data_IF_814689038548
#
_entry.id   IF_814689038548
#
_cell.length_a   1.000
_cell.length_b   1.000
_cell.length_c   1.000
_cell.angle_alpha   90.00
_cell.angle_beta   90.00
_cell.angle_gamma   90.00
#
_symmetry.space_group_name_H-M   'P 1'
#
loop_
_entity.id
_entity.type
_entity.pdbx_description
1 polymer ?
#
# COMPACT_ATOMS: atom_id res chain seq x y z
N UNK A 1 31.74 5.38 15.75
CA UNK A 1 30.72 6.00 14.90
C UNK A 1 29.43 5.68 14.23
N UNK A 2 29.06 7.22 14.61
CA UNK A 2 27.41 6.90 14.43
C UNK A 2 26.48 7.03 13.26
N UNK A 3 26.81 5.65 12.88
CA UNK A 3 25.83 5.51 11.64
C UNK A 3 23.97 5.56 12.29
N UNK A 4 23.58 6.51 11.27
CA UNK A 4 21.98 6.69 11.56
C UNK A 4 21.02 5.36 11.35
N UNK A 5 20.58 4.76 11.74
CA UNK A 5 19.64 3.73 11.96
C UNK A 5 18.09 4.45 11.39
N UNK A 6 18.26 4.18 9.50
CA UNK A 6 17.19 4.55 9.05
C UNK A 6 16.24 3.31 9.21
N UNK A 7 15.02 3.99 10.52
CA UNK A 7 13.52 3.31 10.41
C UNK A 7 12.82 3.20 9.68
N UNK A 8 12.68 1.90 9.15
CA UNK A 8 12.10 1.09 8.15
C UNK A 8 10.61 1.99 7.80
N UNK A 9 10.37 2.96 7.15
CA UNK A 9 9.94 3.79 5.84
C UNK A 9 9.79 3.24 4.97
N UNK A 10 10.36 2.15 4.35
CA UNK A 10 10.36 1.60 2.86
C UNK A 10 9.13 0.14 2.51
N UNK A 11 8.44 -0.07 3.75
CA UNK A 11 7.24 -1.10 3.08
C UNK A 11 6.40 -0.48 2.47
N UNK A 12 5.60 1.00 2.37
CA UNK A 12 5.00 1.70 1.61
C UNK A 12 4.55 1.37 0.31
N UNK A 13 5.79 0.96 -0.48
CA UNK A 13 6.04 0.87 -1.99
C UNK A 13 5.60 -0.74 -2.07
N UNK A 14 3.87 -1.49 -2.25
CA UNK A 14 3.55 -2.25 -2.93
C UNK A 14 2.87 -1.20 -3.85
N UNK A 15 3.58 -0.67 -5.04
CA UNK A 15 2.77 -0.16 -6.34
C UNK A 15 2.31 -1.14 -7.03
N UNK A 16 0.46 -1.11 -6.50
CA UNK A 16 -0.23 -1.26 -7.63
C UNK A 16 -0.11 -0.29 -8.84
N UNK A 17 0.89 -0.52 -9.80
CA UNK A 17 0.67 0.18 -10.89
C UNK A 17 0.02 -0.73 -11.97
N UNK A 18 -1.42 -0.38 -11.75
CA UNK A 18 -1.81 -0.93 -12.94
C UNK A 18 -1.44 0.15 -14.22
N UNK A 19 -0.47 0.07 -14.73
CA UNK A 19 -0.39 0.24 -16.51
C UNK A 19 -1.62 -0.20 -17.24
N UNK A 20 -2.36 0.87 -17.07
CA UNK A 20 -3.03 1.34 -18.64
C UNK A 20 -2.63 1.65 -19.51
N UNK A 21 -1.62 0.43 -19.87
CA UNK A 21 -1.14 0.79 -21.73
C UNK A 21 -2.68 1.01 -22.66
N UNK A 22 -3.32 2.42 -23.13
CA UNK A 22 -3.70 2.96 -23.68
C UNK A 22 -3.35 2.91 -25.18
N UNK A 23 -3.26 1.45 -25.50
CA UNK A 23 -3.56 1.02 -26.92
C UNK A 23 -4.29 1.67 -27.97
N UNK A 24 -3.99 3.17 -28.22
CA UNK A 24 -4.85 4.41 -29.32
C UNK A 24 -4.28 3.35 -30.61
N UNK A 25 -4.96 2.79 -31.28
CA UNK A 25 -5.24 3.37 -32.43
C UNK A 25 -5.10 3.68 -33.37
N UNK A 26 -4.27 3.97 -34.32
CA UNK A 26 -4.88 5.60 -35.16
C UNK A 26 -5.92 5.05 -36.47
N UNK A 27 -6.41 5.61 -36.87
CA UNK A 27 -7.31 5.79 -37.99
C UNK A 27 -6.63 6.61 -38.62
N UNK A 28 -6.75 5.93 -40.01
CA UNK A 28 -6.18 6.95 -41.31
C UNK A 28 -7.22 7.30 -42.25
N UNK A 29 -7.09 8.13 -42.46
CA UNK A 29 -7.65 8.53 -43.68
C UNK A 29 -8.98 9.91 -43.64
N UNK A 30 -9.73 11.02 -44.19
CA UNK A 30 -8.98 11.52 -45.17
C UNK A 30 -9.89 13.03 -44.96
N UNK A 31 -9.23 14.54 -44.95
CA UNK A 31 -9.22 15.11 -46.42
C UNK A 31 -8.53 16.88 -46.10
N UNK A 32 -7.74 16.84 -47.00
CA UNK A 32 -6.84 17.69 -47.50
C UNK A 32 -7.89 19.03 -47.75
N UNK A 33 -7.94 20.50 -47.36
CA UNK A 33 -7.88 21.58 -47.84
C UNK A 33 -6.65 22.61 -47.42
N UNK A 34 -5.97 22.79 -48.36
CA UNK A 34 -5.15 23.91 -48.12
C UNK A 34 -6.00 25.50 -48.51
N UNK A 35 -5.84 26.58 -47.83
CA UNK A 35 -5.72 27.61 -48.50
C UNK A 35 -5.18 28.95 -47.07
N UNK A 36 -4.08 29.40 -47.93
CA UNK A 36 -3.42 30.76 -47.47
C UNK A 36 -2.79 31.86 -46.57
N UNK A 37 -2.41 32.09 -46.82
CA UNK A 37 -1.27 32.94 -46.02
C UNK A 37 -1.42 34.53 -46.15
N UNK A 38 -0.81 35.05 -45.14
CA UNK A 38 -0.12 36.43 -44.76
C UNK A 38 -1.24 37.70 -44.08
N UNK A 39 -0.04 38.58 -43.17
CA UNK A 39 -0.27 39.58 -42.84
C UNK A 39 0.23 39.58 -41.19
N UNK A 40 0.98 40.29 -40.81
CA UNK A 40 1.88 40.92 -40.32
C UNK A 40 1.13 41.88 -39.41
N UNK A 41 2.17 42.01 -38.09
CA UNK A 41 2.45 43.09 -37.46
C UNK A 41 3.30 42.85 -35.84
N UNK A 42 4.37 43.02 -36.31
CA UNK A 42 5.07 43.42 -34.77
C UNK A 42 5.34 44.81 -35.14
N UNK A 43 5.65 45.77 -33.66
CA UNK A 43 6.75 45.16 -33.47
C UNK A 43 7.59 45.91 -31.30
N UNK A 44 8.06 45.23 -31.13
CA UNK A 44 9.01 45.21 -29.42
C UNK A 44 9.57 47.07 -29.71
N UNK A 45 9.18 47.60 -28.18
CA UNK A 45 10.42 48.32 -27.75
C UNK A 45 9.37 48.89 -26.45
N UNK A 46 10.40 48.55 -25.66
CA UNK A 46 11.48 48.48 -24.73
C UNK A 46 12.34 50.04 -24.64
N UNK A 47 11.95 50.27 -23.30
CA UNK A 47 13.44 50.60 -22.39
C UNK A 47 13.29 51.90 -21.30
N UNK A 48 13.76 51.37 -19.72
CA UNK A 48 14.39 52.38 -19.14
C UNK A 48 13.63 53.30 -18.23
N UNK A 49 13.97 53.67 -17.28
CA UNK A 49 15.04 53.47 -16.29
C UNK A 49 15.07 53.39 -14.56
N UNK A 50 15.99 52.21 -13.68
CA UNK A 50 16.75 53.47 -12.58
C UNK A 50 15.95 53.88 -11.50
N UNK A 51 15.94 53.54 -10.27
CA UNK A 51 16.61 53.17 -9.30
C UNK A 51 16.52 54.40 -7.89
N UNK A 52 16.93 53.76 -6.80
CA UNK A 52 17.57 53.44 -6.28
C UNK A 52 17.57 53.51 -4.61
N UNK A 53 17.69 52.08 -3.45
CA UNK A 53 18.23 52.32 -2.30
C UNK A 53 17.07 52.99 -1.16
N UNK A 54 17.12 52.46 -0.16
CA UNK A 54 17.81 52.27 0.74
C UNK A 54 17.25 51.49 2.29
N UNK A 55 17.87 50.50 2.76
CA UNK A 55 17.14 49.57 3.88
C UNK A 55 16.97 49.84 5.39
N UNK A 56 15.80 48.88 6.02
CA UNK A 56 15.99 49.29 7.44
C UNK A 56 15.22 47.58 8.14
N UNK A 57 16.22 46.41 8.81
CA UNK A 57 15.83 45.56 9.45
C UNK A 57 14.94 45.88 10.30
N UNK A 58 14.23 44.44 10.23
CA UNK A 58 13.55 43.87 11.25
C UNK A 58 13.23 42.57 11.13
N UNK A 59 13.79 41.59 12.34
CA UNK A 59 13.38 40.54 13.11
C UNK A 59 12.00 40.19 13.12
N UNK A 60 11.40 39.20 12.62
CA UNK A 60 10.52 37.97 13.19
C UNK A 60 10.51 36.98 13.28
N UNK A 61 10.42 36.44 14.56
CA UNK A 61 10.67 34.96 14.62
C UNK A 61 9.21 34.43 13.90
N UNK A 62 9.73 33.60 13.26
CA UNK A 62 8.78 32.70 12.44
C UNK A 62 8.61 31.29 13.87
N UNK A 63 7.52 31.52 14.67
CA UNK A 63 6.92 30.57 15.79
C UNK A 63 6.63 29.22 14.95
N UNK A 64 7.11 27.91 15.48
CA UNK A 64 7.01 26.52 15.09
C UNK A 64 5.27 26.58 14.49
N UNK A 65 5.08 26.04 13.72
CA UNK A 65 4.37 25.04 12.84
C UNK A 65 4.32 24.25 13.69
N UNK A 66 3.35 23.64 14.70
CA UNK A 66 2.94 22.73 15.22
C UNK A 66 2.07 21.40 14.58
N UNK A 67 2.89 19.92 14.51
CA UNK A 67 1.76 19.26 13.87
C UNK A 67 0.39 19.29 14.03
N UNK A 68 -0.04 19.69 12.72
CA UNK A 68 -1.91 19.58 12.76
C UNK A 68 -2.43 18.74 13.33
N UNK A 69 -2.69 18.88 14.09
CA UNK A 69 -4.45 17.65 14.87
C UNK A 69 -4.53 17.21 13.95
N UNK A 70 -4.41 15.80 14.02
CA UNK A 70 -5.45 14.84 13.59
C UNK A 70 -6.97 15.05 14.76
N UNK A 71 -7.96 15.50 13.98
CA UNK A 71 -9.36 15.38 14.84
C UNK A 71 -9.46 13.66 15.09
N UNK A 72 -9.21 13.59 16.12
CA UNK A 72 -9.66 12.28 16.96
C UNK A 72 -11.46 11.72 16.43
N UNK A 73 -11.73 11.40 15.57
CA UNK A 73 -12.74 10.42 15.27
C UNK A 73 -13.20 10.09 16.31
N UNK A 74 -14.40 10.35 16.72
CA UNK A 74 -15.12 9.42 17.77
C UNK A 74 -15.56 8.04 17.07
N UNK A 75 -15.63 7.25 18.09
CA UNK A 75 -15.19 5.76 17.70
C UNK A 75 -16.83 5.61 17.94
N UNK A 76 -17.96 5.95 18.29
CA UNK A 76 -19.52 5.93 17.17
C UNK A 76 -19.33 6.48 15.71
N UNK A 77 -18.56 7.56 15.67
CA UNK A 77 -18.80 7.92 14.38
C UNK A 77 -18.07 7.06 13.30
N UNK A 78 -17.17 6.65 13.72
CA UNK A 78 -16.35 5.92 12.79
C UNK A 78 -17.11 4.57 12.30
N UNK A 79 -17.83 3.73 13.52
CA UNK A 79 -18.73 2.59 13.34
C UNK A 79 -19.99 3.28 12.42
N UNK A 80 -20.55 3.88 12.12
CA UNK A 80 -21.07 4.33 11.30
C UNK A 80 -21.06 5.05 9.95
N UNK A 81 -20.02 5.60 9.81
CA UNK A 81 -19.24 5.17 8.53
C UNK A 81 -18.59 3.41 8.11
N UNK A 82 -18.14 2.65 8.57
CA UNK A 82 -17.98 1.84 8.47
C UNK A 82 -19.68 0.42 8.08
N UNK A 83 -20.45 0.94 8.72
CA UNK A 83 -21.89 0.39 8.23
C UNK A 83 -22.22 0.96 7.40
N UNK A 84 -22.35 2.31 7.05
CA UNK A 84 -22.76 2.99 6.05
C UNK A 84 -22.08 2.60 4.26
N UNK A 85 -20.57 2.24 4.32
CA UNK A 85 -19.66 2.21 3.32
C UNK A 85 -20.20 0.07 3.36
N UNK A 86 -20.53 -0.73 4.44
CA UNK A 86 -20.87 -1.92 3.90
C UNK A 86 -21.82 -1.79 3.32
N UNK A 87 -23.16 -0.91 3.33
CA UNK A 87 -24.67 -1.44 2.95
C UNK A 87 -24.46 -0.63 1.69
N UNK A 88 -23.38 0.02 1.35
CA UNK A 88 -23.64 1.01 -0.38
C UNK A 88 -23.03 0.33 -1.21
N UNK A 89 -21.85 -0.58 -0.56
CA UNK A 89 -21.26 -1.19 -1.43
C UNK A 89 -21.74 -2.53 -1.88
N UNK A 90 -22.20 -2.98 -0.67
CA UNK A 90 -23.75 -4.34 -0.98
C UNK A 90 -24.65 -4.53 -1.99
N UNK A 91 -25.30 -2.81 -2.18
CA UNK A 91 -26.30 -2.57 -3.36
C UNK A 91 -25.86 -2.32 -4.01
N UNK A 92 -24.61 -1.75 -4.21
CA UNK A 92 -24.20 -1.51 -5.87
C UNK A 92 -23.46 -2.94 -6.36
N UNK A 93 -22.87 -3.75 -5.59
CA UNK A 93 -22.58 -5.11 -6.18
C UNK A 93 -24.11 -6.01 -6.42
N UNK A 94 -25.17 -5.79 -5.73
CA UNK A 94 -26.63 -6.30 -5.88
C UNK A 94 -26.93 -5.84 -7.52
N UNK A 95 -27.15 -4.94 -7.31
CA UNK A 95 -27.33 -3.26 -9.08
C UNK A 95 -26.63 -3.77 -10.05
N UNK A 96 -24.98 -4.20 -10.23
CA UNK A 96 -24.39 -5.03 -11.56
C UNK A 96 -24.82 -5.84 -11.39
N UNK A 97 -25.04 -6.92 -10.57
CA UNK A 97 -25.54 -8.42 -10.77
C UNK A 97 -26.69 -8.51 -11.13
N UNK A 98 -27.68 -7.54 -11.27
CA UNK A 98 -29.26 -7.77 -11.39
C UNK A 98 -28.78 -7.46 -12.89
N UNK A 99 -28.11 -6.18 -13.29
CA UNK A 99 -27.74 -5.53 -14.58
C UNK A 99 -27.00 -6.49 -15.46
N UNK A 100 -26.43 -7.59 -15.33
CA UNK A 100 -25.60 -8.32 -15.10
C UNK A 100 -24.36 -7.48 -16.55
N UNK A 101 -24.08 -6.67 -15.48
CA UNK A 101 -22.89 -5.78 -15.57
C UNK A 101 -21.73 -6.12 -15.20
N UNK A 102 -20.73 -6.88 -15.81
CA UNK A 102 -19.43 -7.72 -15.50
C UNK A 102 -18.44 -6.86 -15.37
N UNK A 103 -18.42 -5.55 -16.43
CA UNK A 103 -17.34 -5.11 -16.02
C UNK A 103 -17.45 -4.18 -14.65
N UNK A 104 -18.65 -3.73 -14.47
CA UNK A 104 -18.44 -2.88 -13.12
C UNK A 104 -18.83 -3.75 -12.05
N UNK A 105 -19.23 -5.09 -11.93
CA UNK A 105 -18.85 -6.00 -10.78
C UNK A 105 -17.67 -6.69 -11.07
N UNK A 106 -16.18 -6.16 -11.92
CA UNK A 106 -15.52 -7.07 -11.87
C UNK A 106 -14.11 -5.48 -10.89
N UNK A 107 -14.94 -4.49 -11.43
CA UNK A 107 -14.25 -2.90 -10.93
C UNK A 107 -14.87 -2.82 -9.26
N UNK A 108 -15.87 -3.09 -9.26
CA UNK A 108 -15.86 -3.05 -7.62
C UNK A 108 -15.53 -4.42 -6.92
N UNK A 109 -15.16 -5.51 -6.98
CA UNK A 109 -14.46 -6.40 -6.98
C UNK A 109 -12.60 -6.29 -6.76
N UNK A 110 -12.19 -5.65 -8.07
CA UNK A 110 -10.77 -4.89 -7.37
C UNK A 110 -10.81 -4.10 -6.30
N UNK A 111 -11.54 -3.51 -6.50
CA UNK A 111 -11.87 -2.10 -5.32
C UNK A 111 -11.79 -2.92 -3.92
N UNK A 112 -12.83 -3.86 -4.17
CA UNK A 112 -12.86 -4.63 -2.46
C UNK A 112 -11.90 -5.63 -2.12
N UNK A 113 -11.40 -6.19 -3.27
CA UNK A 113 -9.82 -6.80 -2.93
C UNK A 113 -8.73 -6.50 -2.48
N UNK A 114 -8.30 -4.92 -2.75
CA UNK A 114 -7.77 -4.05 -2.75
C UNK A 114 -7.35 -3.38 -1.42
N UNK A 115 -9.14 -2.90 -1.08
CA UNK A 115 -9.17 -2.59 -0.20
C UNK A 115 -8.89 -3.47 1.06
N UNK A 116 -9.21 -4.75 1.13
CA UNK A 116 -9.33 -5.84 2.19
C UNK A 116 -7.81 -6.66 2.16
N UNK A 117 -6.73 -6.47 1.10
CA UNK A 117 -5.50 -6.53 1.02
C UNK A 117 -4.81 -5.19 2.61
N UNK A 118 -5.22 -4.34 1.65
CA UNK A 118 -4.66 -2.76 2.27
C UNK A 118 -4.62 -2.85 4.05
N UNK A 119 -6.36 -3.63 4.09
CA UNK A 119 -6.44 -3.49 5.60
C UNK A 119 -5.80 -4.59 6.44
N UNK A 120 -5.95 -5.70 5.71
CA UNK A 120 -5.37 -7.15 6.01
C UNK A 120 -3.69 -6.97 6.67
N UNK A 121 -3.19 -6.47 5.75
CA UNK A 121 -1.79 -6.03 5.60
C UNK A 121 -1.32 -4.84 6.71
N UNK A 122 -1.91 -3.94 6.65
CA UNK A 122 -1.89 -2.39 7.70
C UNK A 122 -2.09 -3.37 9.27
N UNK A 123 -2.97 -3.94 9.40
CA UNK A 123 -2.97 -4.74 10.94
C UNK A 123 -2.11 -5.42 10.77
N UNK A 124 -2.29 -6.28 10.10
CA UNK A 124 -0.68 -7.72 10.38
C UNK A 124 0.58 -7.20 10.43
N UNK A 125 0.85 -6.05 9.97
CA UNK A 125 2.10 -5.35 9.66
C UNK A 125 2.29 -4.35 11.10
N UNK A 126 1.22 -3.90 11.65
CA UNK A 126 0.91 -3.20 12.63
C UNK A 126 1.50 -3.74 14.37
N UNK A 127 0.89 -4.79 14.55
CA UNK A 127 0.97 -5.98 15.00
C UNK A 127 2.35 -6.31 14.99
N UNK A 128 2.67 -6.91 14.49
CA UNK A 128 4.48 -7.96 13.88
C UNK A 128 5.74 -6.79 13.84
N UNK A 129 5.50 -5.74 13.51
CA UNK A 129 6.21 -4.75 12.99
C UNK A 129 6.83 -3.95 14.35
N UNK A 130 6.26 -3.68 15.57
CA UNK A 130 6.37 -3.46 16.93
C UNK A 130 6.85 -4.78 17.68
N UNK A 131 6.46 -6.02 17.72
CA UNK A 131 7.34 -6.99 18.39
C UNK A 131 8.67 -7.46 17.87
N UNK A 132 8.79 -7.26 16.68
CA UNK A 132 9.69 -7.42 15.66
C UNK A 132 11.10 -6.58 15.77
N UNK A 133 11.09 -5.31 15.60
CA UNK A 133 11.37 -4.00 16.03
C UNK A 133 12.38 -4.24 17.16
N UNK A 134 11.56 -4.35 18.05
CA UNK A 134 11.84 -4.26 19.65
C UNK A 134 12.90 -5.59 19.91
N UNK A 135 12.29 -6.95 19.47
CA UNK A 135 13.48 -7.76 18.91
C UNK A 135 14.74 -7.56 18.34
N UNK A 136 15.04 -7.08 17.09
CA UNK A 136 16.04 -6.53 16.32
C UNK A 136 16.66 -5.88 16.92
N UNK A 137 16.00 -4.43 18.53
CA UNK A 137 16.62 -3.62 18.71
C UNK A 137 17.38 -4.73 20.33
N UNK A 138 16.77 -5.33 20.56
CA UNK A 138 17.40 -6.18 21.73
C UNK A 138 18.49 -7.12 20.88
N UNK A 139 18.26 -7.63 19.93
CA UNK A 139 19.82 -8.82 19.35
C UNK A 139 20.76 -7.76 19.00
N UNK A 140 20.24 -6.48 18.46
CA UNK A 140 21.73 -5.67 18.49
C UNK A 140 22.31 -5.54 19.46
N UNK A 141 21.49 -5.20 20.56
CA UNK A 141 22.37 -4.64 21.63
C UNK A 141 22.78 -5.62 22.78
N UNK A 142 22.21 -6.42 23.03
CA UNK A 142 22.26 -7.41 24.21
C UNK A 142 22.38 -8.88 24.21
N UNK A 143 22.28 -9.37 23.07
CA UNK A 143 21.90 -11.02 22.90
C UNK A 143 23.25 -11.30 22.01
N UNK A 144 23.71 -13.09 22.47
CA UNK A 144 24.46 -13.46 21.71
C UNK A 144 23.69 -14.15 20.47
N UNK A 145 24.98 -14.31 19.19
CA UNK A 145 23.92 -15.01 18.15
C UNK A 145 23.11 -16.33 18.18
N UNK A 146 24.07 -17.50 19.24
CA UNK A 146 23.15 -18.62 19.70
C UNK A 146 21.87 -18.12 20.39
N UNK A 147 21.39 -17.40 21.26
CA UNK A 147 20.18 -16.71 21.43
C UNK A 147 19.44 -16.16 20.54
N UNK A 148 19.90 -15.37 19.81
CA UNK A 148 19.48 -14.90 18.79
C UNK A 148 18.55 -15.72 17.48
N UNK A 149 19.12 -16.78 17.06
CA UNK A 149 18.75 -17.67 16.16
C UNK A 149 17.34 -18.80 16.34
N UNK A 150 17.42 -18.91 17.55
CA UNK A 150 16.48 -19.85 17.76
C UNK A 150 15.06 -19.00 18.67
N UNK A 151 15.28 -17.70 18.49
CA UNK A 151 14.42 -16.94 19.23
C UNK A 151 13.32 -16.17 17.56
N UNK A 152 14.43 -15.79 16.86
CA UNK A 152 14.16 -15.33 15.27
C UNK A 152 13.46 -16.96 14.98
N UNK A 153 13.53 -17.88 14.82
CA UNK A 153 12.73 -19.19 14.44
C UNK A 153 11.39 -19.22 15.01
N UNK A 154 11.14 -18.98 16.44
CA UNK A 154 10.39 -19.33 16.75
C UNK A 154 9.17 -17.80 16.79
N UNK A 155 9.42 -16.72 16.54
CA UNK A 155 9.03 -15.48 16.18
C UNK A 155 8.36 -15.81 14.85
N UNK A 156 9.30 -16.38 13.43
CA UNK A 156 9.22 -16.60 12.30
C UNK A 156 8.34 -17.49 12.31
N UNK A 157 7.88 -18.71 12.70
CA UNK A 157 6.99 -19.63 12.93
C UNK A 157 5.44 -19.16 13.44
N UNK A 158 5.46 -18.27 14.35
CA UNK A 158 4.23 -17.95 15.00
C UNK A 158 3.72 -16.92 14.64
N UNK A 159 4.45 -15.84 12.94
CA UNK A 159 3.86 -14.96 12.15
C UNK A 159 3.47 -15.24 10.89
N UNK A 160 4.31 -16.10 10.55
CA UNK A 160 4.20 -16.77 9.04
C UNK A 160 3.72 -17.70 8.92
N UNK A 161 3.05 -18.27 8.17
CA UNK A 161 2.23 -19.68 7.71
C UNK A 161 3.42 -20.84 7.85
N UNK A 162 3.26 -21.77 7.83
CA UNK A 162 4.35 -23.01 7.92
C UNK A 162 4.71 -23.53 6.49
N UNK A 163 3.75 -23.01 5.46
CA UNK A 163 4.13 -23.34 4.00
C UNK A 163 5.20 -22.42 3.50
N UNK A 164 5.26 -21.39 3.47
CA UNK A 164 6.17 -19.85 3.49
C UNK A 164 7.82 -19.92 4.45
N UNK A 165 7.04 -20.36 5.83
CA UNK A 165 8.84 -21.22 6.38
C UNK A 165 9.46 -22.17 6.01
N UNK A 166 8.40 -23.25 5.41
CA UNK A 166 9.14 -24.58 4.50
C UNK A 166 10.03 -24.16 3.84
N UNK A 167 9.16 -22.88 2.63
CA UNK A 167 10.24 -22.59 1.32
C UNK A 167 11.05 -21.69 1.30
N UNK A 168 11.22 -21.03 2.80
CA UNK A 168 12.47 -20.16 3.28
C UNK A 168 13.24 -21.07 4.04
N UNK A 169 13.46 -22.19 4.59
CA UNK A 169 14.13 -23.16 5.52
C UNK A 169 15.53 -22.98 5.02
N UNK A 170 15.91 -23.10 4.07
CA UNK A 170 16.98 -23.38 3.67
C UNK A 170 18.03 -21.76 3.53
N UNK A 171 17.26 -20.73 3.16
CA UNK A 171 17.57 -18.99 3.24
C UNK A 171 18.50 -18.85 5.22
N UNK A 172 17.40 -19.44 5.85
CA UNK A 172 17.62 -19.39 7.24
C UNK A 172 18.66 -20.21 7.48
N UNK A 173 19.23 -21.87 7.39
CA UNK A 173 19.85 -22.27 7.24
C UNK A 173 21.59 -21.86 6.54
N UNK A 174 21.00 -20.96 5.67
CA UNK A 174 22.42 -20.21 5.43
C UNK A 174 22.46 -19.00 6.26
N UNK A 175 21.71 -18.12 7.20
CA UNK A 175 22.02 -17.15 7.72
C UNK A 175 22.61 -17.82 8.93
N UNK A 176 22.64 -19.29 9.29
CA UNK A 176 22.72 -19.55 10.35
C UNK A 176 24.44 -20.35 10.59
N UNK A 177 24.95 -19.60 9.20
CA UNK A 177 26.44 -20.20 9.00
C UNK A 177 27.42 -18.96 9.11
N UNK A 178 26.39 -17.62 9.44
CA UNK A 178 26.80 -16.23 9.27
C UNK A 178 27.90 -15.90 10.52
N UNK A 179 28.53 -15.42 11.06
CA UNK A 179 29.54 -15.17 12.38
C UNK A 179 29.35 -14.02 12.71
N UNK A 180 29.04 -12.83 11.52
CA UNK A 180 28.83 -11.15 11.88
C UNK A 180 27.40 -11.53 12.88
N UNK A 181 26.98 -10.78 13.90
CA UNK A 181 25.85 -10.24 14.49
C UNK A 181 25.38 -9.28 13.96
N UNK A 182 25.79 -8.33 13.19
CA UNK A 182 25.02 -7.41 12.45
C UNK A 182 24.15 -7.92 11.26
N UNK A 183 25.32 -8.31 10.21
CA UNK A 183 24.96 -8.97 9.46
C UNK A 183 23.73 -10.23 9.11
N UNK A 184 24.01 -11.39 10.51
CA UNK A 184 23.10 -11.95 11.10
C UNK A 184 21.60 -10.92 11.19
N UNK A 185 21.45 -10.28 11.89
CA UNK A 185 19.92 -10.07 12.40
C UNK A 185 19.64 -9.13 11.05
N UNK A 186 20.15 -8.08 10.37
CA UNK A 186 20.13 -7.75 8.87
C UNK A 186 19.70 -8.92 8.15
N UNK A 187 19.97 -10.17 7.57
CA UNK A 187 19.60 -10.92 6.86
C UNK A 187 18.60 -11.55 7.22
N UNK A 188 17.98 -11.95 8.54
CA UNK A 188 16.60 -12.57 9.26
C UNK A 188 15.63 -11.63 8.89
N UNK A 189 16.17 -10.20 9.23
CA UNK A 189 14.90 -8.95 9.03
C UNK A 189 14.56 -9.25 7.10
N UNK A 190 15.22 -9.02 6.51
CA UNK A 190 15.11 -9.52 5.14
C UNK A 190 14.54 -10.40 5.11
N UNK A 191 14.89 -11.55 5.18
CA UNK A 191 14.00 -12.70 5.22
C UNK A 191 12.55 -12.86 6.02
N UNK A 192 12.30 -12.25 6.66
CA UNK A 192 11.20 -12.05 7.68
C UNK A 192 10.07 -11.18 6.25
N UNK A 193 10.54 -9.85 6.14
CA UNK A 193 9.96 -8.89 5.24
C UNK A 193 9.99 -9.83 3.90
N UNK A 194 10.43 -10.24 3.25
CA UNK A 194 10.41 -11.01 2.12
C UNK A 194 9.33 -11.63 2.38
N UNK A 195 9.42 -12.70 3.11
CA UNK A 195 8.66 -13.67 3.14
C UNK A 195 7.10 -13.24 3.60
N UNK A 196 7.13 -12.38 4.62
CA UNK A 196 5.42 -11.48 5.29
C UNK A 196 4.66 -11.18 3.72
N UNK A 197 5.64 -10.10 3.22
CA UNK A 197 5.56 -9.83 1.39
C UNK A 197 4.63 -10.62 0.42
N UNK A 198 5.57 -12.04 0.59
CA UNK A 198 5.15 -12.49 -0.41
C UNK A 198 3.69 -13.38 -0.27
N UNK A 199 3.97 -13.92 1.34
CA UNK A 199 2.46 -14.28 1.50
C UNK A 199 1.34 -13.58 1.56
N UNK A 200 1.27 -12.38 1.77
CA UNK A 200 0.53 -11.42 1.63
C UNK A 200 0.18 -11.25 0.33
N UNK A 201 0.68 -10.85 -0.56
CA UNK A 201 0.50 -10.81 -1.44
C UNK A 201 -0.31 -12.06 -2.40
N UNK A 202 0.38 -13.25 -2.16
CA UNK A 202 -0.15 -14.70 -2.87
C UNK A 202 -2.04 -15.03 -2.09
N UNK A 203 -1.98 -13.88 -0.80
CA UNK A 203 -3.55 -14.52 -0.53
C UNK A 203 -4.51 -13.25 -1.23
N UNK A 204 -4.09 -12.08 -1.80
CA UNK A 204 -4.81 -10.89 -2.55
C UNK A 204 -4.73 -11.40 -3.60
N UNK A 205 -3.80 -12.57 -4.34
CA UNK A 205 -3.82 -12.37 -5.81
C UNK A 205 -5.01 -14.13 -5.75
N UNK A 206 -4.86 -14.54 -4.49
CA UNK A 206 -6.16 -15.98 -4.50
C UNK A 206 -7.37 -15.53 -4.18
N UNK A 207 -7.75 -14.50 -3.96
CA UNK A 207 -9.00 -13.60 -3.94
C UNK A 207 -9.60 -13.39 -5.07
N UNK A 208 -8.50 -12.79 -6.14
CA UNK A 208 -8.49 -11.79 -7.47
C UNK A 208 -8.58 -13.07 -8.33
N UNK A 209 -8.14 -13.94 -8.44
CA UNK A 209 -8.27 -14.74 -9.31
C UNK A 209 -9.25 -15.92 -8.83
N UNK A 210 -9.69 -16.14 -7.66
CA UNK A 210 -11.23 -16.39 -7.46
C UNK A 210 -12.52 -16.38 -7.93
N UNK A 211 -12.48 -15.19 -7.80
CA UNK A 211 -13.73 -14.41 -8.09
C UNK A 211 -13.73 -13.98 -9.65
N UNK A 212 -12.78 -13.72 -10.57
CA UNK A 212 -12.51 -13.53 -11.80
C UNK A 212 -12.51 -14.68 -12.68
N UNK A 213 -12.29 -16.15 -11.76
CA UNK A 213 -13.09 -16.87 -12.23
C UNK A 213 -14.34 -16.93 -12.08
N UNK A 214 -15.29 -16.90 -11.37
CA UNK A 214 -16.48 -17.23 -10.99
C UNK A 214 -17.31 -16.09 -11.87
N UNK A 215 -16.77 -15.13 -12.42
CA UNK A 215 -17.04 -14.05 -13.02
C UNK A 215 -17.44 -14.40 -14.48
N UNK A 216 -16.08 -14.98 -14.55
CA UNK A 216 -16.40 -16.18 -16.17
C UNK A 216 -16.52 -17.14 -16.04
N UNK A 217 -17.18 -18.00 -15.31
CA UNK A 217 -18.43 -18.70 -15.57
C UNK A 217 -19.89 -18.59 -15.13
N UNK A 218 -19.75 -16.84 -14.92
CA UNK A 218 -21.42 -16.05 -14.69
C UNK A 218 -22.20 -16.48 -13.52
N UNK A 219 -21.08 -17.52 -12.63
CA UNK A 219 -21.65 -17.88 -11.06
C UNK A 219 -22.28 -16.73 -10.25
N UNK A 220 -22.87 -15.86 -10.75
CA UNK A 220 -23.59 -14.65 -9.97
C UNK A 220 -23.73 -14.49 -8.54
N UNK A 221 -24.89 -15.68 -8.53
CA UNK A 221 -24.33 -16.09 -6.43
C UNK A 221 -23.08 -16.41 -5.88
N UNK A 222 -23.06 -16.60 -6.54
CA UNK A 222 -20.89 -17.06 -5.88
C UNK A 222 -20.18 -15.52 -6.08
N UNK A 223 -20.38 -14.77 -6.84
CA UNK A 223 -19.61 -13.46 -6.70
C UNK A 223 -20.03 -12.71 -5.69
N UNK A 224 -21.56 -12.80 -5.91
CA UNK A 224 -21.87 -11.68 -4.50
C UNK A 224 -21.19 -12.43 -3.04
N UNK A 225 -21.21 -13.73 -3.05
CA UNK A 225 -21.23 -14.54 -1.33
C UNK A 225 -19.67 -14.39 -1.21
N UNK A 226 -18.61 -13.99 -2.33
CA UNK A 226 -17.45 -13.62 -1.91
C UNK A 226 -16.97 -12.67 -2.06
N UNK A 227 -17.98 -11.53 -2.94
CA UNK A 227 -17.68 -10.11 -2.33
C UNK A 227 -18.18 -9.65 -1.28
N UNK A 228 -19.19 -10.18 -0.83
CA UNK A 228 -19.78 -9.90 0.34
C UNK A 228 -19.22 -10.41 2.01
N UNK A 229 -18.74 -11.38 1.67
CA UNK A 229 -17.99 -12.13 2.72
C UNK A 229 -16.37 -10.95 3.17
N UNK A 230 -15.74 -10.35 1.76
CA UNK A 230 -14.22 -9.61 1.65
C UNK A 230 -15.42 -8.07 2.63
N UNK A 231 -16.19 -7.46 2.43
CA UNK A 231 -16.58 -6.99 3.18
C UNK A 231 -16.90 -6.79 4.33
N UNK A 232 -17.87 -8.07 4.95
CA UNK A 232 -18.01 -8.21 6.08
C UNK A 232 -16.37 -8.28 7.16
N UNK A 233 -15.48 -8.86 6.33
CA UNK A 233 -13.98 -8.98 6.66
C UNK A 233 -13.40 -7.43 6.99
N UNK A 234 -13.80 -6.61 5.75
CA UNK A 234 -13.35 -5.07 5.84
C UNK A 234 -14.15 -4.52 7.24
N UNK A 235 -15.55 -4.87 7.39
CA UNK A 235 -15.71 -4.03 8.41
C UNK A 235 -15.27 -4.80 9.88
N UNK A 236 -15.53 -6.05 9.78
CA UNK A 236 -14.25 -6.60 10.97
C UNK A 236 -12.56 -5.64 11.61
N UNK A 237 -12.04 -5.48 10.30
CA UNK A 237 -10.97 -5.08 10.29
C UNK A 237 -11.04 -3.93 10.81
N UNK A 238 -11.84 -2.64 10.31
CA UNK A 238 -11.94 -1.35 10.53
C UNK A 238 -12.15 -1.56 11.94
N UNK A 239 -13.57 -1.80 12.50
CA UNK A 239 -13.47 -2.09 13.91
C UNK A 239 -12.48 -2.65 14.74
N UNK A 240 -11.64 -3.56 14.54
CA UNK A 240 -10.85 -4.03 15.39
C UNK A 240 -9.11 -3.00 15.58
N UNK A 241 -9.24 -2.28 14.44
CA UNK A 241 -7.96 -1.31 14.12
C UNK A 241 -8.55 -0.01 14.90
N UNK A 242 -9.65 0.22 15.86
CA UNK A 242 -9.69 1.24 16.65
C UNK A 242 -9.95 1.15 17.66
N UNK A 243 -9.28 0.27 18.52
CA UNK A 243 -9.13 -0.43 19.83
C UNK A 243 -7.10 0.09 19.80
#
# INVERSE_FOLDING_TARGET
MKRNLTILSSLLVIGFSAVIVSCKKPDVNIKNETKDISKIENPLNDSNNRDTSNGKTKNNNIQGGGPSKEESISKKEKEEKTSRFASEIKNKVNDAITKNDKDEITKIADSIITKHAQLSTSFRLSKISSEFNNKIKNWLNSQSIDSILPEFLLFFNENISGKYVSKNINKYKDITKEKDKNTIVAKLQDLFNQTLGEEIEQESSKYKNEIDNLIKQQKNDKVKEKIFDLIDKIVKLEKTSSK
#
